data_IF_378509910378
#
_entry.id   IF_378509910378
#
_cell.length_a   1.000
_cell.length_b   1.000
_cell.length_c   1.000
_cell.angle_alpha   90.00
_cell.angle_beta   90.00
_cell.angle_gamma   90.00
#
_symmetry.space_group_name_H-M   'P 1'
#
loop_
_entity.id
_entity.type
_entity.pdbx_description
1 polymer ?
#
# COMPACT_ATOMS: atom_id res chain seq x y z
N UNK A 1 -43.31 15.43 4.95
CA UNK A 1 -42.32 15.10 5.16
C UNK A 1 -41.16 14.85 5.54
N UNK A 2 -41.45 14.83 5.15
CA UNK A 2 -40.62 14.28 5.43
C UNK A 2 -39.94 14.13 5.23
N UNK A 3 -39.85 13.85 4.94
CA UNK A 3 -39.13 13.08 5.22
C UNK A 3 -38.69 13.27 4.88
N UNK A 4 -38.84 13.36 5.03
CA UNK A 4 -38.01 12.81 5.05
C UNK A 4 -37.56 12.72 4.82
N UNK A 5 -37.74 12.73 5.01
CA UNK A 5 -36.75 12.02 4.61
C UNK A 5 -36.44 11.21 4.78
N UNK A 6 -36.64 11.46 4.70
CA UNK A 6 -35.66 10.70 4.36
C UNK A 6 -35.17 10.32 4.15
N UNK A 7 -35.49 10.40 4.46
CA UNK A 7 -34.40 9.83 4.58
C UNK A 7 -33.93 9.19 4.56
N UNK A 8 -33.90 8.85 4.37
CA UNK A 8 -33.44 8.48 4.25
C UNK A 8 -33.10 7.69 4.01
N UNK A 9 -32.89 7.95 3.59
CA UNK A 9 -33.04 7.36 3.44
C UNK A 9 -32.40 6.64 3.46
N UNK A 10 -32.43 6.75 3.39
CA UNK A 10 -31.23 6.44 3.05
C UNK A 10 -31.15 6.23 3.18
N UNK A 11 -31.04 6.40 3.85
CA UNK A 11 -30.08 5.79 3.81
C UNK A 11 -29.27 5.06 3.81
N UNK A 12 -29.22 4.66 4.07
CA UNK A 12 -29.33 4.20 4.15
C UNK A 12 -28.67 3.44 4.31
N UNK A 13 -29.23 3.57 3.69
CA UNK A 13 -28.13 2.69 3.29
C UNK A 13 -27.29 3.43 3.73
N UNK A 14 -27.10 3.92 3.96
CA UNK A 14 -26.45 4.47 4.00
C UNK A 14 -25.18 3.84 4.07
N UNK A 15 -25.04 3.80 3.19
CA UNK A 15 -23.82 2.77 3.96
C UNK A 15 -23.53 4.11 4.69
N UNK A 16 -22.73 3.37 5.78
CA UNK A 16 -21.56 3.74 6.17
C UNK A 16 -19.88 4.51 5.62
N UNK A 17 -20.59 6.20 5.77
CA UNK A 17 -19.22 6.27 5.04
C UNK A 17 -17.85 5.81 5.87
N UNK A 18 -16.71 5.80 4.12
CA UNK A 18 -15.44 5.31 4.28
C UNK A 18 -14.96 6.49 5.79
N UNK A 19 -13.78 6.02 5.81
CA UNK A 19 -13.34 6.51 7.19
C UNK A 19 -12.38 8.41 6.21
N UNK A 20 -12.36 9.08 7.20
CA UNK A 20 -11.90 10.60 7.01
C UNK A 20 -10.49 10.25 6.61
N UNK A 21 -9.87 11.46 5.84
CA UNK A 21 -8.47 11.47 6.37
C UNK A 21 -7.90 11.85 7.93
N UNK A 22 -8.52 12.35 8.53
CA UNK A 22 -8.70 12.76 10.02
C UNK A 22 -8.27 10.95 10.59
N UNK A 23 -9.50 10.47 10.24
CA UNK A 23 -9.49 9.25 11.24
C UNK A 23 -8.72 8.67 10.82
N UNK A 24 -7.96 8.02 9.49
CA UNK A 24 -6.92 7.36 9.04
C UNK A 24 -5.47 7.75 9.62
N UNK A 25 -5.08 9.21 9.84
CA UNK A 25 -4.14 9.52 10.45
C UNK A 25 -4.08 9.53 11.68
N UNK A 26 -5.48 9.45 12.56
CA UNK A 26 -5.36 8.54 14.27
C UNK A 26 -5.17 7.40 13.99
N UNK A 27 -5.47 6.52 13.79
CA UNK A 27 -5.53 5.03 13.08
C UNK A 27 -3.93 4.89 13.16
N UNK A 28 -3.30 5.94 11.98
CA UNK A 28 -1.75 4.95 11.95
C UNK A 28 -1.05 5.98 13.02
N UNK A 29 -1.21 6.95 13.78
CA UNK A 29 -0.54 7.75 14.91
C UNK A 29 -1.04 6.42 16.30
N UNK A 30 -1.90 5.77 16.37
CA UNK A 30 -2.40 5.14 17.66
C UNK A 30 -1.15 3.65 17.56
N UNK A 31 -1.15 3.24 16.70
CA UNK A 31 -0.17 2.04 16.30
C UNK A 31 1.26 1.44 16.69
N UNK A 32 1.94 1.08 15.90
CA UNK A 32 3.02 1.12 16.70
C UNK A 32 4.58 2.18 16.25
N UNK A 33 5.01 2.47 16.88
CA UNK A 33 5.58 4.02 17.01
C UNK A 33 6.31 3.76 15.89
N UNK A 34 7.39 2.51 16.03
CA UNK A 34 9.00 2.19 15.16
C UNK A 34 8.21 1.40 14.27
N UNK A 35 9.13 1.21 13.15
CA UNK A 35 9.89 -0.14 12.25
C UNK A 35 11.26 -0.11 12.13
N UNK A 36 10.79 -1.87 11.79
CA UNK A 36 12.41 -2.04 11.26
C UNK A 36 12.78 -1.66 9.65
N UNK A 37 13.70 -1.77 9.43
CA UNK A 37 14.52 -1.93 8.31
C UNK A 37 13.32 -2.50 7.08
N UNK A 38 12.88 -3.10 7.66
CA UNK A 38 12.11 -4.16 6.37
C UNK A 38 10.99 -4.88 7.87
N UNK A 39 9.60 -5.12 7.54
CA UNK A 39 8.66 -5.77 7.82
C UNK A 39 7.64 -6.57 6.92
N UNK A 40 7.36 -8.01 7.33
CA UNK A 40 6.40 -8.33 6.64
C UNK A 40 4.57 -7.74 7.49
N UNK A 41 4.30 -7.38 6.40
CA UNK A 41 3.04 -7.13 6.72
C UNK A 41 1.77 -7.96 5.81
N UNK A 42 1.89 -8.61 5.38
CA UNK A 42 1.09 -9.33 4.85
C UNK A 42 1.55 -10.62 4.51
N UNK A 43 1.08 -12.05 5.00
CA UNK A 43 1.83 -13.35 4.27
C UNK A 43 3.33 -12.94 3.15
N UNK A 44 4.27 -13.35 3.02
CA UNK A 44 4.88 -13.14 1.96
C UNK A 44 4.82 -12.04 1.00
N UNK A 45 4.47 -10.87 2.04
CA UNK A 45 4.38 -9.41 1.66
C UNK A 45 5.25 -8.43 2.61
N UNK A 46 6.61 -7.78 2.02
CA UNK A 46 7.02 -7.26 3.20
C UNK A 46 6.94 -5.67 2.54
N UNK A 47 7.47 -4.83 3.43
CA UNK A 47 7.89 -3.12 3.39
C UNK A 47 8.96 -3.38 3.64
N UNK A 48 9.65 -2.10 3.41
CA UNK A 48 10.92 -2.08 3.85
C UNK A 48 11.60 -0.82 3.15
N UNK A 49 12.67 -0.26 3.22
CA UNK A 49 13.57 0.95 2.93
C UNK A 49 14.73 0.42 1.78
N UNK A 50 15.15 1.58 1.36
CA UNK A 50 16.28 1.62 0.57
C UNK A 50 17.82 0.86 0.86
N UNK A 51 18.08 1.14 1.74
CA UNK A 51 19.31 -0.07 2.37
C UNK A 51 18.83 -1.41 2.46
N UNK A 52 17.41 -1.86 2.39
CA UNK A 52 17.08 -2.93 2.48
C UNK A 52 17.27 -3.57 0.85
N UNK A 53 16.36 -2.73 0.51
CA UNK A 53 16.13 -3.01 -1.19
C UNK A 53 17.49 -2.87 -1.71
N UNK A 54 18.54 -2.56 -1.39
CA UNK A 54 20.16 -2.23 -2.52
C UNK A 54 20.94 -3.09 -1.45
N UNK A 55 20.29 -4.16 -1.00
CA UNK A 55 21.16 -5.34 0.01
C UNK A 55 21.06 -6.32 -0.37
N UNK A 56 21.67 -7.13 -1.44
CA UNK A 56 21.41 -8.49 -2.63
C UNK A 56 21.49 -9.26 -1.37
N UNK A 57 22.56 -9.45 -0.40
CA UNK A 57 22.15 -10.93 0.89
C UNK A 57 20.94 -10.82 1.41
N UNK A 58 20.28 -9.34 1.82
CA UNK A 58 19.19 -9.66 2.29
C UNK A 58 17.85 -9.91 2.11
N UNK A 59 17.89 -9.32 0.86
CA UNK A 59 16.90 -9.85 -0.06
C UNK A 59 16.83 -11.70 -0.41
N UNK A 60 18.46 -12.03 -0.41
CA UNK A 60 18.62 -13.41 -0.40
C UNK A 60 18.18 -14.09 0.77
N UNK A 61 18.48 -13.60 1.51
CA UNK A 61 18.10 -14.45 3.28
C UNK A 61 16.85 -14.13 3.54
N UNK A 62 16.15 -13.22 3.08
CA UNK A 62 14.92 -12.97 3.25
C UNK A 62 14.11 -13.96 2.66
N UNK A 63 14.36 -14.32 1.30
CA UNK A 63 13.61 -15.27 0.38
C UNK A 63 12.98 -14.08 -1.02
N UNK A 64 13.13 -13.53 -0.76
CA UNK A 64 12.36 -11.64 -1.90
C UNK A 64 12.76 -12.57 -3.01
N UNK A 65 11.28 -12.92 -4.25
CA UNK A 65 11.73 -13.02 -5.59
C UNK A 65 11.32 -11.89 -6.42
N UNK A 66 10.34 -10.87 -5.66
CA UNK A 66 9.83 -9.55 -6.57
C UNK A 66 9.97 -8.38 -6.17
N UNK A 67 10.91 -7.54 -6.30
CA UNK A 67 10.98 -6.26 -5.79
C UNK A 67 10.20 -5.25 -6.37
N UNK A 68 8.88 -4.65 -5.99
CA UNK A 68 8.67 -3.19 -6.06
C UNK A 68 8.90 -2.01 -5.94
N UNK A 69 9.88 -1.23 -6.36
CA UNK A 69 10.95 0.04 -5.66
C UNK A 69 9.51 0.86 -6.00
N UNK A 70 8.82 1.60 -5.10
CA UNK A 70 7.87 2.75 -5.07
C UNK A 70 8.87 4.11 -5.25
N UNK A 71 9.60 4.13 -5.55
CA UNK A 71 10.56 5.42 -5.50
C UNK A 71 11.53 5.20 -6.73
N UNK A 72 11.46 4.34 -7.71
CA UNK A 72 12.24 4.44 -8.87
C UNK A 72 12.96 5.85 -9.79
N UNK A 73 13.72 5.67 -10.10
CA UNK A 73 14.43 6.58 -10.60
C UNK A 73 15.11 7.74 -9.25
N UNK A 74 14.62 7.63 -8.12
CA UNK A 74 14.60 8.28 -6.94
C UNK A 74 16.09 8.26 -6.46
N UNK A 75 16.52 9.33 -5.77
CA UNK A 75 17.59 9.37 -4.86
C UNK A 75 17.76 7.83 -4.01
N UNK A 76 18.74 6.74 -4.14
CA UNK A 76 18.94 5.68 -3.14
C UNK A 76 18.06 5.01 -4.16
N UNK A 77 16.81 5.24 -5.19
CA UNK A 77 16.15 3.95 -5.47
C UNK A 77 16.97 3.57 -6.81
N UNK A 78 17.96 3.82 -7.36
CA UNK A 78 17.76 3.59 -8.67
C UNK A 78 18.12 2.35 -9.06
N UNK A 79 17.65 1.35 -8.59
CA UNK A 79 17.89 -0.23 -8.86
C UNK A 79 17.28 -0.19 -10.19
N UNK A 80 17.30 -1.80 -10.62
CA UNK A 80 15.99 -1.96 -11.65
C UNK A 80 16.69 -3.21 -12.21
N UNK A 81 16.02 -3.74 -13.25
CA UNK A 81 16.29 -5.17 -13.48
C UNK A 81 17.77 -5.30 -13.77
N UNK A 82 18.60 -4.91 -14.26
CA UNK A 82 20.23 -5.05 -13.98
C UNK A 82 20.79 -5.32 -13.10
N UNK A 83 20.51 -4.44 -11.81
CA UNK A 83 20.56 -4.76 -10.45
C UNK A 83 20.57 -5.81 -9.94
N UNK A 84 19.33 -6.10 -10.50
CA UNK A 84 18.62 -7.59 -9.31
C UNK A 84 19.07 -8.70 -10.05
N UNK A 85 19.36 -8.28 -11.39
CA UNK A 85 19.37 -9.84 -12.48
C UNK A 85 18.15 -10.49 -12.70
N UNK A 86 18.35 -11.67 -12.97
CA UNK A 86 17.69 -12.69 -13.45
C UNK A 86 17.04 -13.53 -12.49
N UNK A 87 17.36 -13.28 -10.83
CA UNK A 87 16.60 -13.77 -10.20
C UNK A 87 15.79 -13.25 -9.25
N UNK A 88 15.28 -11.63 -9.58
CA UNK A 88 14.33 -11.47 -8.86
C UNK A 88 13.82 -10.77 -9.99
N UNK A 89 12.32 -10.61 -10.00
CA UNK A 89 11.36 -9.75 -11.20
C UNK A 89 11.64 -8.41 -9.98
N UNK A 90 10.86 -7.31 -11.28
CA UNK A 90 11.18 -6.28 -10.76
C UNK A 90 10.02 -5.42 -11.65
N UNK A 91 9.53 -4.22 -10.57
CA UNK A 91 8.41 -2.95 -11.08
C UNK A 91 9.34 -2.23 -10.20
N UNK A 92 9.58 -1.00 -11.05
CA UNK A 92 9.70 0.13 -10.63
C UNK A 92 8.61 1.32 -10.57
N UNK A 93 7.60 1.61 -9.71
CA UNK A 93 6.89 2.89 -10.15
C UNK A 93 7.27 4.03 -9.92
N UNK A 94 7.68 5.11 -10.77
CA UNK A 94 8.20 6.57 -10.55
C UNK A 94 7.55 7.66 -9.24
N UNK A 95 7.54 7.15 -8.30
CA UNK A 95 6.44 7.83 -7.61
C UNK A 95 7.26 8.84 -6.76
N UNK A 96 6.34 9.89 -6.44
CA UNK A 96 7.38 10.98 -5.29
C UNK A 96 6.20 11.39 -4.16
N UNK A 97 7.19 11.15 -2.92
CA UNK A 97 6.68 11.57 -1.82
C UNK A 97 6.09 13.43 -1.42
N UNK A 98 5.06 13.44 -2.72
CA UNK A 98 4.63 14.67 -2.68
C UNK A 98 2.78 14.27 -2.20
N UNK A 99 2.46 14.78 -1.31
CA UNK A 99 0.60 15.14 -1.58
C UNK A 99 -0.11 15.41 -2.92
N UNK A 100 0.32 16.23 -3.85
CA UNK A 100 0.08 16.01 -4.71
C UNK A 100 0.38 15.55 -6.29
N UNK A 101 0.92 14.17 -5.40
CA UNK A 101 1.59 13.44 -6.47
C UNK A 101 0.60 12.62 -6.88
N UNK A 102 0.03 12.31 -8.39
CA UNK A 102 -1.02 11.27 -8.14
C UNK A 102 -0.67 9.60 -8.25
N UNK A 103 -0.75 9.19 -7.58
CA UNK A 103 0.20 7.49 -7.16
C UNK A 103 -1.47 6.81 -7.25
N UNK A 104 -2.36 7.36 -7.75
CA UNK A 104 -3.30 6.28 -7.47
C UNK A 104 -3.38 5.75 -9.25
N UNK A 105 -2.52 6.53 -10.30
CA UNK A 105 -2.65 6.11 -11.70
C UNK A 105 -1.74 4.59 -11.30
N UNK A 106 -1.17 4.51 -10.41
CA UNK A 106 -0.30 2.70 -10.79
C UNK A 106 -0.62 1.91 -9.13
N UNK A 107 -1.90 2.23 -8.77
CA UNK A 107 -2.87 1.32 -8.20
C UNK A 107 -2.88 0.08 -8.90
N UNK A 108 -3.60 0.16 -9.82
CA UNK A 108 -3.59 -0.86 -10.27
C UNK A 108 -2.86 -1.94 -10.47
N UNK A 109 -1.36 -1.53 -11.41
CA UNK A 109 -0.75 -2.35 -11.85
C UNK A 109 0.29 -2.32 -10.36
N UNK A 110 0.24 -1.79 -9.82
CA UNK A 110 1.47 -2.22 -8.39
C UNK A 110 0.50 -3.88 -8.12
N UNK A 111 -0.79 -3.36 -7.91
CA UNK A 111 -1.59 -4.55 -7.19
C UNK A 111 -1.26 -5.07 -8.23
N UNK A 112 -1.56 -5.32 -9.24
CA UNK A 112 -1.50 -6.92 -9.95
C UNK A 112 -0.50 -7.23 -10.05
N UNK A 113 0.93 -6.32 -9.90
CA UNK A 113 2.25 -7.26 -9.71
C UNK A 113 2.16 -7.82 -8.39
N UNK A 114 1.96 -7.33 -7.47
CA UNK A 114 1.91 -8.32 -6.24
C UNK A 114 1.05 -9.34 -5.98
N UNK A 115 -0.10 -9.15 -6.77
CA UNK A 115 -1.32 -10.52 -6.81
C UNK A 115 -0.55 -12.20 -7.78
N UNK A 116 0.51 -11.21 -8.50
CA UNK A 116 0.60 -12.29 -9.68
C UNK A 116 1.73 -13.10 -8.75
N UNK A 117 2.63 -11.95 -8.34
CA UNK A 117 3.56 -12.70 -7.76
C UNK A 117 3.23 -13.80 -6.35
N UNK A 118 2.41 -12.89 -5.31
CA UNK A 118 2.01 -13.56 -4.72
C UNK A 118 1.06 -14.90 -4.40
N UNK A 119 0.77 -15.35 -6.10
CA UNK A 119 -0.42 -16.52 -6.55
C UNK A 119 1.01 -17.34 -7.31
N UNK A 120 2.27 -17.10 -7.07
CA UNK A 120 3.00 -17.99 -7.36
C UNK A 120 4.17 -18.50 -6.19
N UNK A 121 3.93 -19.89 -5.86
CA UNK A 121 4.44 -20.40 -4.69
C UNK A 121 5.67 -20.34 -4.29
N UNK A 122 6.05 -20.01 -3.44
CA UNK A 122 7.43 -20.17 -2.77
C UNK A 122 7.74 -18.33 -2.90
N UNK A 123 6.57 -17.58 -3.77
CA UNK A 123 7.16 -15.66 -3.79
C UNK A 123 7.35 -15.12 -2.68
N UNK A 124 7.97 -13.98 -2.30
CA UNK A 124 8.09 -13.07 -1.57
C UNK A 124 8.02 -12.01 -2.13
N UNK A 125 7.63 -11.34 -1.92
CA UNK A 125 7.51 -9.28 -2.61
C UNK A 125 7.70 -8.54 -1.30
N UNK A 126 9.24 -7.67 -2.43
CA UNK A 126 9.15 -6.24 -1.25
C UNK A 126 8.55 -5.40 -1.78
N UNK A 127 8.26 -4.62 -1.04
CA UNK A 127 7.41 -3.16 -1.59
C UNK A 127 8.62 -1.95 -1.38
N UNK A 128 9.32 -1.06 -1.30
CA UNK A 128 9.73 -0.11 -0.97
C UNK A 128 9.95 0.78 -1.45
N UNK A 129 10.36 1.81 -0.68
CA UNK A 129 10.56 3.06 -1.12
C UNK A 129 11.65 4.15 -0.49
N UNK A 130 12.60 5.18 -0.37
CA UNK A 130 13.12 5.26 0.89
C UNK A 130 13.17 5.16 2.13
N UNK A 131 12.05 4.95 2.63
CA UNK A 131 12.48 4.72 4.19
C UNK A 131 11.56 3.60 4.18
N UNK A 132 10.23 3.52 3.22
CA UNK A 132 9.32 2.57 3.32
C UNK A 132 8.44 2.41 4.34
N UNK A 133 7.52 4.50 4.46
CA UNK A 133 7.03 4.86 5.82
C UNK A 133 5.53 5.18 4.58
N UNK A 134 5.86 6.08 3.06
CA UNK A 134 4.56 6.92 2.68
C UNK A 134 4.18 5.74 1.32
N UNK A 135 5.12 5.93 0.48
CA UNK A 135 4.73 5.51 -1.28
C UNK A 135 4.63 3.96 -1.33
N UNK A 136 5.65 3.32 -0.35
CA UNK A 136 5.16 1.74 -0.49
C UNK A 136 4.18 1.22 0.19
N UNK A 137 3.95 1.95 1.56
CA UNK A 137 2.62 1.94 2.23
C UNK A 137 1.48 1.97 1.26
N UNK A 138 1.26 2.72 0.89
CA UNK A 138 0.35 3.70 -0.05
C UNK A 138 -0.09 2.53 -1.05
N UNK A 139 0.94 2.13 -1.96
CA UNK A 139 0.82 0.78 -2.64
C UNK A 139 0.55 -0.58 -1.99
N UNK A 140 0.81 -1.08 -0.82
CA UNK A 140 0.58 -2.20 0.02
C UNK A 140 -0.83 -1.83 0.30
N UNK A 141 -1.36 -0.66 1.10
CA UNK A 141 -2.82 -0.53 1.02
C UNK A 141 -3.96 -0.41 0.04
N UNK A 142 -3.29 -0.14 -1.44
CA UNK A 142 -4.32 0.00 -2.25
C UNK A 142 -4.38 -1.83 -3.09
N UNK A 143 -3.23 -2.57 -2.69
CA UNK A 143 -3.33 -3.87 -3.15
C UNK A 143 -4.42 -4.61 -2.22
N UNK A 144 -4.30 -4.38 -0.69
CA UNK A 144 -4.66 -5.26 0.23
C UNK A 144 -6.50 -5.06 -0.22
N UNK A 145 -6.70 -3.71 -0.72
CA UNK A 145 -8.37 -3.45 -1.35
C UNK A 145 -8.20 -3.75 -2.06
N UNK A 146 -7.63 -3.75 -3.57
CA UNK A 146 -8.20 -4.06 -4.51
C UNK A 146 -8.43 -5.52 -4.67
N UNK A 147 -7.09 -6.39 -3.56
CA UNK A 147 -7.14 -7.86 -4.48
C UNK A 147 -7.73 -8.83 -3.15
N UNK A 148 -7.43 -7.94 -2.08
CA UNK A 148 -7.95 -8.73 -0.67
C UNK A 148 -9.11 -8.50 -0.25
N UNK A 149 -9.45 -7.59 -0.87
CA UNK A 149 -10.91 -6.81 -0.51
C UNK A 149 -10.94 -6.30 0.57
N UNK A 150 -10.61 -5.60 1.73
CA UNK A 150 -10.00 -5.43 2.82
C UNK A 150 -10.73 -3.75 2.34
N UNK A 151 -11.57 -3.38 3.60
CA UNK A 151 -12.11 -1.92 3.31
C UNK A 151 -10.34 -1.40 3.76
N UNK A 152 -10.62 0.05 3.58
CA UNK A 152 -9.12 0.94 3.60
C UNK A 152 -8.93 0.89 5.32
N UNK A 153 -9.61 1.38 6.10
CA UNK A 153 -9.84 1.16 7.27
C UNK A 153 -9.24 -0.38 8.00
N UNK A 154 -9.50 -1.54 7.42
CA UNK A 154 -8.82 -2.84 7.91
C UNK A 154 -7.40 -2.82 7.06
N UNK A 155 -7.58 -2.39 6.25
CA UNK A 155 -6.23 -2.45 5.40
C UNK A 155 -5.32 -1.66 6.17
N UNK A 156 -5.38 -0.51 6.79
CA UNK A 156 -4.83 0.56 7.85
C UNK A 156 -4.04 -0.41 8.92
N UNK A 157 -5.70 -0.81 9.49
CA UNK A 157 -4.62 -1.69 10.87
C UNK A 157 -4.43 -2.63 10.77
N UNK A 158 -4.48 -3.44 9.49
CA UNK A 158 -3.29 -4.72 8.86
C UNK A 158 -2.10 -4.20 9.12
N UNK A 159 -1.65 -3.49 8.33
CA UNK A 159 -0.68 -3.25 8.42
C UNK A 159 0.19 -2.51 9.41
N UNK A 160 -0.65 -1.21 10.03
CA UNK A 160 -0.08 -0.57 10.93
C UNK A 160 0.48 -1.84 12.31
N UNK A 161 -0.55 -2.81 12.36
CA UNK A 161 -0.22 -4.35 13.50
C UNK A 161 1.33 -4.69 13.04
N UNK A 162 2.10 -4.35 11.90
CA UNK A 162 3.09 -5.00 11.44
C UNK A 162 4.36 -4.31 11.81
N UNK A 163 4.07 -2.78 11.23
CA UNK A 163 5.28 -1.81 10.69
C UNK A 163 4.44 -0.36 10.90
N UNK A 164 5.37 0.67 11.07
CA UNK A 164 4.68 2.43 11.68
C UNK A 164 4.67 2.44 10.01
N UNK A 165 3.85 2.92 9.85
CA UNK A 165 3.70 3.55 8.28
C UNK A 165 2.94 5.06 8.19
N UNK A 166 2.75 5.39 7.19
CA UNK A 166 2.39 7.55 7.21
C UNK A 166 2.67 7.76 5.73
N UNK A 167 1.21 7.00 5.26
CA UNK A 167 1.09 7.94 3.86
C UNK A 167 1.02 9.30 3.78
N UNK A 168 1.24 10.62 2.90
CA UNK A 168 0.92 11.46 3.46
C UNK A 168 -0.48 11.69 3.15
N UNK A 169 -0.83 13.01 3.50
CA UNK A 169 -2.18 13.26 3.46
C UNK A 169 -3.05 13.21 2.16
N UNK A 170 -2.05 13.49 0.80
CA UNK A 170 -2.36 13.33 -0.44
C UNK A 170 -3.05 12.27 -0.71
N UNK A 171 -1.76 10.94 -0.26
CA UNK A 171 -2.17 9.78 -0.85
C UNK A 171 -3.58 8.96 -0.08
N UNK A 172 -3.43 9.12 1.14
CA UNK A 172 -4.54 9.14 2.26
C UNK A 172 -5.90 9.40 1.55
N UNK A 173 -5.73 10.62 0.77
CA UNK A 173 -7.14 11.57 0.41
C UNK A 173 -7.21 9.83 -0.94
N UNK A 174 -6.11 9.75 -1.76
CA UNK A 174 -6.64 9.22 -3.02
C UNK A 174 -6.87 7.81 -2.87
N UNK A 175 -6.29 6.98 -1.32
CA UNK A 175 -6.72 5.86 -0.67
C UNK A 175 -8.09 5.60 -0.86
N UNK A 176 -8.76 6.75 0.06
CA UNK A 176 -10.28 7.69 0.39
C UNK A 176 -11.20 7.10 -1.11
N UNK A 177 -10.56 7.92 -1.28
CA UNK A 177 -11.47 7.97 -3.26
C UNK A 177 -11.45 6.59 -3.99
N UNK A 178 -10.15 5.74 -3.83
CA UNK A 178 -10.68 4.48 -3.94
C UNK A 178 -11.31 3.72 -3.19
N UNK A 179 -11.75 3.72 -1.79
CA UNK A 179 -11.91 3.05 -1.12
C UNK A 179 -13.29 3.41 -1.65
N UNK A 180 -14.00 4.79 -1.79
CA UNK A 180 -15.91 4.93 -1.87
C UNK A 180 -15.92 4.27 -3.87
N UNK A 181 -14.93 4.20 -4.20
CA UNK A 181 -15.24 3.70 -5.54
C UNK A 181 -15.44 2.23 -5.18
N UNK A 182 -14.81 1.45 -4.86
CA UNK A 182 -14.65 0.67 -4.40
C UNK A 182 -16.25 -0.25 -3.52
N UNK A 183 -16.44 0.58 -3.10
CA UNK A 183 -18.10 0.72 -2.22
C UNK A 183 -19.01 0.58 -2.94
N UNK A 184 -18.75 1.63 -4.05
CA UNK A 184 -19.58 1.66 -5.12
C UNK A 184 -20.11 1.02 -5.92
N UNK A 185 -19.15 -0.20 -6.69
CA UNK A 185 -19.23 -0.84 -6.96
C UNK A 185 -19.24 -2.45 -6.35
N UNK A 186 -19.80 -2.18 -5.40
CA UNK A 186 -20.55 -3.44 -4.57
C UNK A 186 -19.40 -4.47 -3.73
N UNK A 187 -17.95 -3.55 -3.75
CA UNK A 187 -16.90 -4.24 -3.44
C UNK A 187 -17.35 -3.90 -2.14
N UNK A 188 -17.21 -4.83 -1.15
CA UNK A 188 -17.68 -4.46 0.70
C UNK A 188 -16.17 -4.94 1.34
#
# INVERSE_FOLDING_TARGET
MAEARLPGQGEGAEATPGPSVLELEELLRAGKASCSRVDEVWPNLFIGDAATANNRYELWKLGITHVLNAAHGGLYCQGGPDFYGSSVTYLGVPAHDLPDFDISAYFSSAADFIHRALSTPGAKVLVHCVVGVSRSATLVLAYLMLCQRLSLRQAVITVREHRWVFPNRGFLHQLCQLDQKLRGAGHS
#
